data_IF_180849217877
#
_entry.id   IF_180849217877
#
_cell.length_a   1.000
_cell.length_b   1.000
_cell.length_c   1.000
_cell.angle_alpha   90.00
_cell.angle_beta   90.00
_cell.angle_gamma   90.00
#
_symmetry.space_group_name_H-M   'P 1'
#
loop_
_entity.id
_entity.type
_entity.pdbx_description
1 polymer ?
#
# COMPACT_ATOMS: atom_id res chain seq x y z
N UNK A 1 21.41 7.17 -7.42
CA UNK A 1 20.91 7.68 -6.39
C UNK A 1 20.08 7.81 -7.24
N UNK A 2 19.19 9.18 -7.73
CA UNK A 2 17.93 8.95 -8.36
C UNK A 2 17.23 7.89 -9.03
N UNK A 3 17.82 6.87 -10.08
CA UNK A 3 17.54 5.55 -10.65
C UNK A 3 17.15 4.45 -9.49
N UNK A 4 18.20 4.87 -8.28
CA UNK A 4 18.09 3.59 -7.56
C UNK A 4 17.04 3.30 -6.62
N UNK A 5 16.43 4.67 -6.52
CA UNK A 5 14.97 5.25 -5.71
C UNK A 5 13.27 5.11 -6.55
N UNK A 6 13.73 5.42 -7.94
CA UNK A 6 13.11 5.38 -8.55
C UNK A 6 12.48 3.33 -8.90
N UNK A 7 13.31 2.84 -8.77
CA UNK A 7 13.60 1.27 -8.91
C UNK A 7 13.12 1.08 -7.39
N UNK A 8 13.02 1.46 -6.47
CA UNK A 8 12.58 1.19 -5.01
C UNK A 8 11.38 1.35 -5.62
N UNK A 9 10.69 2.76 -5.64
CA UNK A 9 9.29 3.33 -5.60
C UNK A 9 8.39 2.46 -6.99
N UNK A 10 8.92 2.06 -8.02
CA UNK A 10 8.46 1.33 -8.76
C UNK A 10 7.84 0.18 -8.24
N UNK A 11 8.80 -0.62 -7.45
CA UNK A 11 8.24 -1.38 -6.48
C UNK A 11 7.29 -2.05 -5.53
N UNK A 12 7.58 -0.35 -4.84
CA UNK A 12 6.55 0.01 -3.41
C UNK A 12 5.49 0.09 -4.47
N UNK A 13 5.05 0.44 -5.57
CA UNK A 13 3.86 0.77 -6.27
C UNK A 13 3.16 -0.52 -6.90
N UNK A 14 4.21 -1.18 -7.38
CA UNK A 14 3.39 -2.53 -7.59
C UNK A 14 2.94 -3.14 -5.75
N UNK A 15 3.67 -3.01 -4.63
CA UNK A 15 3.33 -3.46 -3.53
C UNK A 15 1.79 -3.02 -3.42
N UNK A 16 1.78 -1.64 -3.17
CA UNK A 16 0.43 -1.10 -2.95
C UNK A 16 -0.65 -1.35 -4.06
N UNK A 17 -0.51 -1.87 -5.62
CA UNK A 17 -1.87 -2.44 -5.93
C UNK A 17 -1.97 -3.54 -5.70
N UNK A 18 -1.08 -4.57 -5.24
CA UNK A 18 -1.07 -6.19 -4.06
C UNK A 18 -1.96 -5.89 -3.49
N UNK A 19 -1.52 -5.10 -2.41
CA UNK A 19 -2.15 -5.14 -1.56
C UNK A 19 -3.91 -4.27 -1.24
N UNK A 20 -3.91 -3.27 -2.15
CA UNK A 20 -5.63 -3.06 -2.32
C UNK A 20 -6.14 -3.91 -2.92
N UNK A 21 -6.32 -5.15 -4.01
CA UNK A 21 -6.52 -6.08 -4.98
C UNK A 21 -7.03 -7.03 -3.71
N UNK A 22 -6.00 -7.46 -2.83
CA UNK A 22 -6.01 -8.55 -1.65
C UNK A 22 -7.17 -8.09 -0.89
N UNK A 23 -7.01 -6.35 -0.50
CA UNK A 23 -8.23 -6.28 0.25
C UNK A 23 -9.65 -5.92 -0.48
N UNK A 24 -9.73 -5.76 -1.81
CA UNK A 24 -11.39 -6.03 -2.86
C UNK A 24 -11.55 -7.72 -2.02
N UNK A 25 -10.43 -8.31 -2.49
CA UNK A 25 -11.05 -9.87 -2.83
C UNK A 25 -11.42 -10.67 -1.13
N UNK A 26 -11.04 -9.76 -0.10
CA UNK A 26 -11.14 -10.26 1.67
C UNK A 26 -12.41 -9.57 1.58
N UNK A 27 -12.83 -8.45 1.14
CA UNK A 27 -13.90 -7.46 1.31
C UNK A 27 -15.01 -8.57 0.72
N UNK A 28 -15.28 -8.66 -0.34
CA UNK A 28 -16.07 -9.66 -1.51
C UNK A 28 -16.15 -11.19 -0.38
N UNK A 29 -15.12 -12.32 -0.48
CA UNK A 29 -15.22 -13.25 0.77
C UNK A 29 -15.66 -12.99 2.26
N UNK A 30 -15.74 -11.76 2.61
CA UNK A 30 -16.65 -11.73 4.16
C UNK A 30 -18.10 -11.19 3.55
N UNK A 31 -18.54 -10.61 2.62
CA UNK A 31 -19.63 -10.16 2.17
C UNK A 31 -20.45 -11.80 1.64
N UNK A 32 -19.35 -12.38 1.29
CA UNK A 32 -19.83 -14.03 0.72
C UNK A 32 -20.45 -14.90 1.96
N UNK A 33 -19.51 -14.74 3.04
CA UNK A 33 -19.76 -15.32 4.18
C UNK A 33 -20.80 -15.31 4.38
N UNK A 34 -21.37 -14.13 4.71
CA UNK A 34 -22.44 -13.52 5.13
C UNK A 34 -22.01 -12.75 6.46
N UNK A 35 -20.63 -12.14 6.76
CA UNK A 35 -19.82 -11.39 7.21
C UNK A 35 -20.81 -9.70 7.80
N UNK A 36 -21.06 -9.37 8.95
CA UNK A 36 -21.90 -8.08 8.89
C UNK A 36 -20.14 -6.81 9.36
N UNK A 37 -19.13 -7.59 10.00
CA UNK A 37 -18.24 -6.87 10.43
C UNK A 37 -16.90 -6.92 9.01
N UNK A 38 -16.29 -5.31 9.49
CA UNK A 38 -15.47 -4.79 8.18
C UNK A 38 -14.21 -6.38 9.10
N UNK A 39 -13.52 -7.36 7.55
CA UNK A 39 -12.77 -7.75 8.57
C UNK A 39 -11.20 -7.40 9.06
N UNK A 40 -10.68 -8.34 10.14
CA UNK A 40 -9.41 -7.18 10.77
C UNK A 40 -8.37 -7.40 9.64
N UNK A 41 -8.67 -8.47 8.89
CA UNK A 41 -7.63 -8.76 7.46
C UNK A 41 -8.01 -7.04 6.52
N UNK A 42 -8.74 -6.68 6.24
CA UNK A 42 -8.64 -5.80 5.60
C UNK A 42 -8.23 -4.51 5.87
N UNK A 43 -8.47 -4.50 7.43
CA UNK A 43 -8.45 -3.12 8.29
C UNK A 43 -6.56 -3.11 8.26
N UNK A 44 -6.15 -4.45 8.63
CA UNK A 44 -4.82 -4.74 8.67
C UNK A 44 -4.30 -4.30 7.07
N UNK A 45 -4.79 -4.63 5.47
CA UNK A 45 -4.41 -4.67 4.38
C UNK A 45 -4.40 -2.87 4.26
N UNK A 46 -5.43 -1.78 4.45
CA UNK A 46 -5.36 -0.56 4.38
C UNK A 46 -4.36 -0.14 4.75
N UNK A 47 -3.83 0.03 5.91
CA UNK A 47 -3.06 0.27 6.99
C UNK A 47 -1.81 -0.10 6.17
N UNK A 48 -1.34 -1.39 5.73
CA UNK A 48 -0.21 -1.38 4.99
C UNK A 48 -0.15 -0.70 3.99
N UNK A 49 -1.36 -0.74 2.84
CA UNK A 49 -0.80 -0.16 1.69
C UNK A 49 -0.91 1.65 1.93
N UNK A 50 -1.28 2.17 3.20
CA UNK A 50 -0.93 3.39 3.43
C UNK A 50 0.34 3.57 3.96
N UNK A 51 0.87 2.58 4.59
CA UNK A 51 2.21 3.07 4.64
C UNK A 51 3.27 2.91 3.68
N UNK A 52 2.80 1.71 2.63
CA UNK A 52 3.98 1.49 1.19
C UNK A 52 3.76 3.14 0.56
N UNK A 53 2.31 3.72 0.37
CA UNK A 53 2.50 4.76 -0.11
C UNK A 53 2.96 6.33 -0.01
N UNK A 54 3.23 6.31 1.45
CA UNK A 54 3.98 7.20 2.55
C UNK A 54 5.50 7.07 1.91
N UNK A 55 6.07 5.76 1.67
CA UNK A 55 7.06 5.76 1.71
C UNK A 55 7.66 5.61 0.14
N UNK A 56 6.79 5.73 -0.56
CA UNK A 56 6.37 6.18 -2.28
C UNK A 56 6.80 7.62 -2.21
N UNK A 57 6.06 8.35 -0.94
CA UNK A 57 6.16 10.01 -1.63
C UNK A 57 7.72 10.07 -0.17
N UNK A 58 7.97 9.67 0.22
CA UNK A 58 9.56 10.06 1.11
C UNK A 58 10.25 9.75 -0.02
N UNK A 59 10.15 8.52 -1.06
CA UNK A 59 11.34 8.39 -2.02
C UNK A 59 11.06 9.31 -2.87
N UNK A 60 9.93 10.00 -3.29
CA UNK A 60 9.90 11.00 -4.85
C UNK A 60 10.61 12.46 -4.14
N UNK A 61 10.29 12.30 -2.73
CA UNK A 61 10.91 14.18 -2.76
C UNK A 61 12.12 14.27 -2.82
N UNK A 62 12.82 15.47 -3.31
CA UNK A 62 14.18 15.79 -3.72
C UNK A 62 14.91 15.76 -2.67
N UNK A 63 16.14 15.20 -2.15
CA UNK A 63 16.52 15.67 -0.57
C UNK A 63 16.42 17.39 -0.47
N UNK A 64 15.49 17.76 0.16
CA UNK A 64 15.44 18.93 0.80
C UNK A 64 16.11 19.07 2.08
N UNK A 65 17.17 18.32 1.99
CA UNK A 65 18.41 18.59 3.12
C UNK A 65 19.67 19.53 2.38
N UNK A 66 19.09 20.74 2.06
CA UNK A 66 19.80 21.67 1.65
C UNK A 66 19.14 22.97 2.45
N UNK A 67 19.87 22.68 3.36
CA UNK A 67 20.35 23.85 4.46
C UNK A 67 19.63 25.63 3.88
#
# INVERSE_FOLDING_TARGET
MAGEFDEIRGRLEGIAEELADLAIVRLRESIDAGGTEYPVDEKRLTRARRAVEKAIHLLEEPDDSTW
#
